data_IF_104465216688
#
_entry.id   IF_104465216688
#
_cell.length_a   1.000
_cell.length_b   1.000
_cell.length_c   1.000
_cell.angle_alpha   90.00
_cell.angle_beta   90.00
_cell.angle_gamma   90.00
#
_symmetry.space_group_name_H-M   'P 1'
#
loop_
_entity.id
_entity.type
_entity.pdbx_description
1 polymer ?
#
# COMPACT_ATOMS: atom_id res chain seq x y z
N UNK A 1 2.43 -11.87 -6.09
CA UNK A 1 1.58 -12.74 -5.75
C UNK A 1 1.84 -13.58 -4.74
N UNK A 2 0.57 -13.91 -3.45
CA UNK A 2 0.96 -14.54 -2.37
C UNK A 2 0.68 -15.93 -2.23
N UNK A 3 1.60 -16.82 -1.87
CA UNK A 3 2.15 -18.18 -1.57
C UNK A 3 3.49 -18.51 -1.80
N UNK A 4 3.66 -19.83 -1.76
CA UNK A 4 4.79 -20.42 -2.01
C UNK A 4 4.84 -21.09 -3.06
N UNK A 5 6.19 -21.51 -4.09
CA UNK A 5 5.67 -21.83 -5.54
C UNK A 5 5.16 -23.30 -5.52
N UNK A 6 3.96 -23.49 -6.44
CA UNK A 6 3.08 -24.19 -6.66
C UNK A 6 2.24 -24.49 -5.47
N UNK A 7 1.62 -23.51 -4.53
CA UNK A 7 0.74 -23.06 -3.32
C UNK A 7 0.78 -22.00 -3.15
N UNK A 8 -0.08 -21.52 -4.22
CA UNK A 8 -0.92 -20.10 -4.27
C UNK A 8 -2.24 -20.06 -3.71
N UNK A 9 -2.67 -19.07 -3.13
CA UNK A 9 -4.01 -18.59 -2.71
C UNK A 9 -5.42 -19.42 -3.80
N UNK A 10 -4.86 -18.14 -4.87
CA UNK A 10 -5.38 -18.40 -6.04
C UNK A 10 -4.39 -17.77 -7.53
N UNK A 11 -4.56 -18.63 -8.21
CA UNK A 11 -3.52 -18.94 -9.74
C UNK A 11 -4.15 -19.34 -10.78
N UNK A 12 -3.97 -19.02 -11.77
CA UNK A 12 -4.53 -19.10 -13.43
C UNK A 12 -3.81 -19.35 -13.91
N UNK A 13 -3.46 -19.93 -14.78
CA UNK A 13 -2.91 -20.69 -16.43
C UNK A 13 -2.89 -19.65 -16.97
N UNK A 14 -2.05 -19.73 -17.99
CA UNK A 14 -1.54 -18.64 -18.89
C UNK A 14 -2.89 -18.77 -20.11
N UNK A 15 -3.25 -20.24 -20.32
CA UNK A 15 -4.13 -20.07 -21.35
C UNK A 15 -6.26 -20.00 -20.67
N UNK A 16 -5.74 -19.22 -19.36
CA UNK A 16 -7.02 -18.85 -18.47
C UNK A 16 -8.39 -19.99 -18.57
N UNK A 17 -7.93 -21.46 -19.19
CA UNK A 17 -8.70 -22.63 -19.00
C UNK A 17 -8.74 -22.81 -17.63
N UNK A 18 -7.37 -23.08 -16.84
CA UNK A 18 -7.78 -23.82 -15.65
C UNK A 18 -7.23 -22.58 -14.60
N UNK A 19 -6.96 -23.04 -13.45
CA UNK A 19 -6.41 -22.24 -12.28
C UNK A 19 -6.56 -23.34 -11.11
N UNK A 20 -5.91 -23.03 -9.86
CA UNK A 20 -6.15 -23.26 -8.64
C UNK A 20 -6.52 -22.73 -7.60
N UNK A 21 -7.14 -23.03 -6.67
CA UNK A 21 -6.93 -22.48 -5.23
C UNK A 21 -6.29 -23.40 -3.99
N UNK A 22 -5.30 -23.14 -3.72
CA UNK A 22 -5.29 -23.90 -2.64
C UNK A 22 -4.91 -23.24 -0.94
N UNK A 23 -5.32 -23.88 -0.28
CA UNK A 23 -5.69 -23.42 1.00
C UNK A 23 -5.72 -24.08 2.46
N UNK A 24 -4.37 -25.01 2.37
CA UNK A 24 -5.05 -26.24 3.91
C UNK A 24 -4.63 -25.50 5.05
N UNK A 25 -5.38 -25.22 6.44
CA UNK A 25 -6.77 -24.77 6.23
C UNK A 25 -6.72 -23.37 5.69
N UNK A 26 -5.55 -22.74 5.34
CA UNK A 26 -5.67 -21.30 5.02
C UNK A 26 -4.51 -20.72 4.04
N UNK A 27 -4.19 -19.92 3.11
CA UNK A 27 -2.67 -19.58 2.24
C UNK A 27 -2.44 -18.69 3.48
N UNK A 28 -0.76 -18.61 3.61
CA UNK A 28 -0.13 -18.13 4.20
C UNK A 28 -0.37 -16.58 3.51
N UNK A 29 -0.19 -16.41 2.78
CA UNK A 29 0.23 -14.90 2.60
C UNK A 29 -1.27 -14.01 2.94
N UNK A 30 -2.49 -14.49 2.86
CA UNK A 30 -3.66 -13.33 2.96
C UNK A 30 -4.69 -14.07 3.87
N UNK A 31 -4.27 -15.07 4.62
CA UNK A 31 -5.09 -16.33 5.71
C UNK A 31 -6.64 -16.30 4.84
N UNK A 32 -6.48 -16.28 3.73
CA UNK A 32 -7.82 -16.77 3.13
C UNK A 32 -8.02 -18.55 3.05
N UNK A 33 -9.36 -18.84 3.15
CA UNK A 33 -9.89 -20.24 3.01
C UNK A 33 -9.75 -20.42 1.03
N UNK A 34 -9.63 -22.01 0.88
CA UNK A 34 -10.02 -22.26 -0.72
C UNK A 34 -11.57 -21.47 -0.88
N UNK A 35 -10.88 -20.70 -2.15
CA UNK A 35 -12.16 -19.93 -2.97
C UNK A 35 -13.15 -20.14 -3.85
N UNK A 36 -12.90 -21.44 -4.26
CA UNK A 36 -13.57 -22.57 -5.22
C UNK A 36 -14.02 -23.67 -4.48
N UNK A 37 -14.90 -24.56 -5.21
CA UNK A 37 -15.41 -25.85 -4.34
C UNK A 37 -14.39 -26.51 -4.18
N UNK A 38 -13.32 -26.49 -5.83
CA UNK A 38 -12.02 -28.09 -5.62
C UNK A 38 -11.28 -27.29 -5.94
N UNK A 39 -10.01 -27.72 -5.55
CA UNK A 39 -8.64 -27.20 -5.43
C UNK A 39 -7.99 -26.55 -6.85
N UNK A 40 -8.49 -27.57 -7.77
CA UNK A 40 -7.94 -27.56 -9.29
C UNK A 40 -9.66 -26.72 -9.88
N UNK A 41 -9.21 -25.84 -10.92
CA UNK A 41 -11.22 -25.59 -11.09
C UNK A 41 -11.03 -25.10 -12.68
N UNK A 42 -12.18 -25.10 -13.72
CA UNK A 42 -11.83 -24.21 -14.72
C UNK A 42 -12.75 -23.10 -14.60
N UNK A 43 -11.72 -22.09 -15.77
CA UNK A 43 -12.59 -20.62 -15.60
C UNK A 43 -13.72 -20.83 -16.72
N UNK A 44 -14.72 -19.97 -17.16
CA UNK A 44 -16.02 -19.68 -16.99
C UNK A 44 -15.93 -18.51 -18.25
N UNK A 45 -15.52 -17.15 -17.16
CA UNK A 45 -15.26 -15.78 -17.19
C UNK A 45 -14.22 -14.94 -16.73
N UNK A 46 -13.64 -14.31 -17.13
CA UNK A 46 -12.76 -13.85 -16.23
C UNK A 46 -12.87 -12.03 -16.65
N UNK A 47 -13.29 -11.27 -15.40
CA UNK A 47 -13.36 -9.73 -15.63
C UNK A 47 -12.39 -9.52 -15.18
N UNK A 48 -11.92 -8.09 -15.61
CA UNK A 48 -10.58 -7.38 -15.51
C UNK A 48 -11.27 -5.79 -14.90
N UNK A 49 -11.12 -5.21 -14.12
CA UNK A 49 -11.56 -3.57 -13.61
C UNK A 49 -10.83 -2.61 -13.81
N UNK A 50 -10.85 -1.97 -14.26
CA UNK A 50 -9.59 -0.84 -14.08
C UNK A 50 -10.18 0.39 -13.64
N UNK A 51 -10.14 0.97 -12.45
CA UNK A 51 -10.61 2.07 -11.91
C UNK A 51 -10.02 3.41 -12.20
N UNK A 52 -9.61 3.07 -13.53
CA UNK A 52 -8.92 4.82 -13.91
C UNK A 52 -7.63 5.39 -13.08
N UNK A 53 -7.43 6.25 -13.50
CA UNK A 53 -6.36 7.52 -12.34
C UNK A 53 -7.34 7.63 -11.16
N UNK A 54 -6.61 7.35 -10.24
CA UNK A 54 -7.16 8.01 -8.82
C UNK A 54 -7.20 9.72 -9.25
N UNK A 55 -8.09 10.57 -8.53
CA UNK A 55 -7.61 11.79 -8.85
C UNK A 55 -6.85 12.30 -8.43
N UNK A 56 -6.34 13.23 -8.96
CA UNK A 56 -4.90 13.93 -8.73
C UNK A 56 -5.58 14.63 -7.06
N UNK A 57 -5.03 14.38 -5.95
CA UNK A 57 -4.55 14.73 -5.05
C UNK A 57 -4.45 15.86 -4.91
N UNK A 58 -5.26 17.00 -5.04
CA UNK A 58 -5.15 18.21 -5.27
C UNK A 58 -3.92 18.66 -4.52
N UNK A 59 -3.03 18.92 -4.90
CA UNK A 59 -1.33 19.50 -4.35
C UNK A 59 -1.61 19.70 -3.28
N UNK A 60 -1.07 19.25 -2.20
CA UNK A 60 -1.79 19.65 -0.84
C UNK A 60 -1.00 20.77 -0.10
N UNK A 61 -1.26 21.83 -1.25
CA UNK A 61 0.06 22.98 -1.34
C UNK A 61 1.32 21.93 -0.95
N UNK A 62 1.99 22.48 -2.15
CA UNK A 62 3.89 22.33 -2.37
C UNK A 62 4.26 23.00 -1.49
N UNK A 63 3.62 23.79 -0.16
CA UNK A 63 4.18 24.52 1.06
C UNK A 63 3.01 23.98 2.34
N UNK A 64 3.25 22.75 2.64
CA UNK A 64 3.41 21.74 3.41
C UNK A 64 4.93 22.11 4.54
N UNK A 65 5.19 23.35 4.75
CA UNK A 65 6.19 23.44 5.91
C UNK A 65 5.49 22.79 7.15
N UNK A 66 6.81 21.96 7.57
CA UNK A 66 6.47 20.71 8.61
C UNK A 66 5.98 22.01 9.59
N UNK A 67 5.28 21.41 10.72
CA UNK A 67 4.61 22.20 11.88
C UNK A 67 5.52 22.86 13.17
N UNK A 68 7.08 22.13 12.54
CA UNK A 68 8.78 22.58 13.38
C UNK A 68 8.75 24.23 12.69
N UNK A 69 8.13 24.41 11.36
CA UNK A 69 8.84 25.54 10.50
C UNK A 69 8.13 26.61 10.43
N UNK A 70 6.43 25.73 11.17
CA UNK A 70 4.73 26.96 10.95
C UNK A 70 4.87 28.07 11.91
N UNK A 71 5.43 27.45 13.55
CA UNK A 71 5.21 27.82 14.63
C UNK A 71 5.75 27.41 16.06
N UNK A 72 6.62 28.60 16.54
CA UNK A 72 7.70 28.34 17.65
C UNK A 72 6.57 27.75 18.83
N UNK A 73 5.73 28.24 19.14
CA UNK A 73 4.71 28.12 20.46
C UNK A 73 4.54 26.03 19.94
N UNK A 74 3.79 26.08 18.87
CA UNK A 74 3.76 24.62 18.57
C UNK A 74 4.61 23.70 18.99
N UNK A 75 6.00 24.14 18.90
CA UNK A 75 6.91 23.27 19.10
C UNK A 75 7.35 22.83 20.06
N UNK A 76 6.71 24.23 21.45
CA UNK A 76 7.18 23.96 22.41
C UNK A 76 6.27 23.29 22.94
N UNK A 77 5.02 23.18 22.79
CA UNK A 77 4.08 22.23 23.13
C UNK A 77 4.34 20.97 22.82
N UNK A 78 4.80 20.71 21.82
CA UNK A 78 5.44 18.87 21.20
C UNK A 78 6.34 18.66 22.09
N UNK A 79 7.27 19.35 22.48
CA UNK A 79 8.58 19.24 23.43
C UNK A 79 7.86 18.84 24.68
N UNK A 80 6.79 19.96 25.29
CA UNK A 80 6.09 19.55 26.32
C UNK A 80 5.16 18.33 26.87
N UNK A 81 4.83 17.91 25.68
CA UNK A 81 3.15 16.66 25.63
C UNK A 81 4.45 15.60 25.40
N UNK A 82 6.29 15.59 24.93
CA UNK A 82 6.90 13.58 25.26
C UNK A 82 6.96 13.54 24.07
N UNK A 83 6.41 14.32 22.77
CA UNK A 83 7.00 14.19 21.51
C UNK A 83 8.27 14.64 21.07
N UNK A 84 8.61 13.00 20.21
CA UNK A 84 10.23 13.64 19.92
C UNK A 84 10.08 13.75 18.07
N UNK A 85 10.58 15.10 18.23
CA UNK A 85 10.72 15.60 17.12
C UNK A 85 12.23 14.73 16.50
N UNK A 86 11.44 13.58 15.53
CA UNK A 86 11.90 12.99 14.48
C UNK A 86 12.72 13.71 13.09
N UNK A 87 11.97 14.73 12.81
CA UNK A 87 12.44 15.45 11.79
C UNK A 87 13.69 16.77 12.05
N UNK A 88 14.01 16.53 13.02
CA UNK A 88 14.80 17.64 13.60
C UNK A 88 16.70 17.12 13.18
N UNK A 89 16.96 17.83 12.02
CA UNK A 89 18.60 18.14 11.34
C UNK A 89 18.76 16.72 10.56
N UNK A 90 17.57 16.52 10.27
CA UNK A 90 17.34 15.50 8.93
C UNK A 90 16.84 15.76 7.51
N UNK A 91 16.91 16.91 7.83
CA UNK A 91 16.11 18.07 6.37
C UNK A 91 16.95 18.35 5.75
N UNK A 92 17.09 17.73 3.88
CA UNK A 92 17.63 18.74 3.18
C UNK A 92 17.09 20.15 3.05
N UNK A 93 18.62 21.01 2.91
CA UNK A 93 18.08 22.75 2.96
C UNK A 93 17.23 23.09 1.78
N UNK A 94 16.13 23.99 2.05
CA UNK A 94 15.77 24.20 0.83
C UNK A 94 16.54 24.81 0.04
N UNK A 95 17.02 24.47 -1.13
CA UNK A 95 17.71 25.20 -1.94
C UNK A 95 16.86 26.67 -2.42
N UNK A 96 18.09 27.55 -1.59
CA UNK A 96 16.68 28.94 -1.95
C UNK A 96 17.29 29.39 -3.67
N UNK A 97 15.29 29.73 -4.26
CA UNK A 97 15.08 29.97 -5.17
C UNK A 97 15.04 31.32 -5.18
N UNK A 98 16.64 31.68 -5.49
CA UNK A 98 17.15 32.90 -5.96
C UNK A 98 16.19 33.42 -7.67
N UNK A 99 15.26 33.98 -7.32
CA UNK A 99 14.34 34.70 -8.40
C UNK A 99 13.84 34.53 -8.90
#
# INVERSE_FOLDING_TARGET
MGGQHGYFGLWLDCDFGQGHSRARPRCTTYGSPQLSGDEDFKLDTVEVWGLGQPPKEQEQDEKKKSVLDADPEVQAMMEMTGKTLHSQGLREPEEDEEQ
#
